data_IF_377638348005
#
_entry.id   IF_377638348005
#
_cell.length_a   1.000
_cell.length_b   1.000
_cell.length_c   1.000
_cell.angle_alpha   90.00
_cell.angle_beta   90.00
_cell.angle_gamma   90.00
#
_symmetry.space_group_name_H-M   'P 1'
#
loop_
_entity.id
_entity.type
_entity.pdbx_description
1 polymer ?
#
# COMPACT_ATOMS: atom_id res chain seq x y z
N UNK A 1 -21.14 -42.61 -28.37
CA UNK A 1 -20.42 -41.83 -27.99
C UNK A 1 -20.19 -40.91 -28.66
N UNK A 2 -20.36 -40.05 -28.91
CA UNK A 2 -20.21 -38.59 -29.65
C UNK A 2 -19.14 -38.61 -30.10
N UNK A 3 -18.53 -37.93 -30.99
CA UNK A 3 -16.96 -37.91 -31.21
C UNK A 3 -16.52 -36.61 -30.82
N UNK A 4 -15.03 -36.41 -29.86
CA UNK A 4 -14.70 -35.25 -29.62
C UNK A 4 -14.01 -34.00 -30.19
N UNK A 5 -14.33 -34.50 -31.58
CA UNK A 5 -13.65 -33.78 -32.74
C UNK A 5 -14.97 -32.40 -33.02
N UNK A 6 -15.91 -33.21 -32.84
CA UNK A 6 -17.26 -32.34 -33.69
C UNK A 6 -17.71 -31.22 -32.79
N UNK A 7 -16.90 -31.12 -31.26
CA UNK A 7 -17.66 -30.52 -30.39
C UNK A 7 -16.37 -28.80 -29.92
N UNK A 8 -15.32 -29.38 -31.21
CA UNK A 8 -14.52 -28.13 -31.38
C UNK A 8 -14.75 -27.07 -32.00
N UNK A 9 -15.61 -27.01 -32.90
CA UNK A 9 -16.19 -26.14 -33.45
C UNK A 9 -17.37 -25.01 -32.87
N UNK A 10 -18.05 -26.10 -31.94
CA UNK A 10 -19.56 -25.33 -30.65
C UNK A 10 -18.70 -24.61 -29.91
N UNK A 11 -17.41 -25.04 -29.26
CA UNK A 11 -16.87 -24.31 -28.29
C UNK A 11 -15.86 -23.02 -28.71
N UNK A 12 -15.43 -23.18 -30.04
CA UNK A 12 -14.67 -21.50 -30.55
C UNK A 12 -15.76 -20.94 -30.45
N UNK A 13 -17.08 -21.37 -31.05
CA UNK A 13 -18.30 -20.59 -31.53
C UNK A 13 -18.41 -19.43 -29.98
N UNK A 14 -18.42 -20.34 -28.78
CA UNK A 14 -18.81 -19.74 -28.05
C UNK A 14 -17.74 -18.73 -26.73
N UNK A 15 -16.57 -19.12 -27.40
CA UNK A 15 -15.20 -18.25 -27.35
C UNK A 15 -15.09 -16.84 -27.71
N UNK A 16 -16.38 -16.63 -29.04
CA UNK A 16 -16.12 -15.38 -30.15
C UNK A 16 -16.91 -14.84 -29.74
N UNK A 17 -18.52 -15.62 -29.11
CA UNK A 17 -19.72 -14.61 -29.03
C UNK A 17 -19.63 -14.34 -27.74
N UNK A 18 -18.59 -13.90 -26.89
CA UNK A 18 -18.55 -13.87 -25.44
C UNK A 18 -17.24 -12.94 -25.65
N UNK A 19 -16.86 -11.85 -26.37
CA UNK A 19 -15.83 -10.54 -26.53
C UNK A 19 -15.88 -9.56 -25.34
N UNK A 20 -16.47 -10.54 -23.94
CA UNK A 20 -17.20 -9.36 -23.21
C UNK A 20 -16.59 -9.91 -21.29
N UNK A 21 -16.08 -10.83 -21.13
CA UNK A 21 -15.70 -10.24 -19.91
C UNK A 21 -14.09 -10.11 -19.58
N UNK A 22 -13.78 -8.90 -20.58
CA UNK A 22 -12.63 -8.45 -20.38
C UNK A 22 -13.32 -7.82 -18.48
N UNK A 23 -12.30 -8.94 -17.60
CA UNK A 23 -12.12 -8.29 -16.56
C UNK A 23 -10.66 -7.42 -17.28
N UNK A 24 -10.78 -5.84 -17.81
CA UNK A 24 -10.19 -4.89 -17.51
C UNK A 24 -9.82 -4.82 -16.08
N UNK A 25 -9.02 -6.28 -15.90
CA UNK A 25 -8.05 -5.93 -14.69
C UNK A 25 -7.74 -4.38 -14.78
N UNK A 26 -8.16 -3.25 -14.07
CA UNK A 26 -8.11 -2.06 -13.93
C UNK A 26 -6.76 -1.76 -12.94
N UNK A 27 -5.56 -2.23 -14.53
CA UNK A 27 -4.44 -1.74 -14.13
C UNK A 27 -5.03 0.08 -14.00
N UNK A 28 -4.31 -0.20 -12.21
CA UNK A 28 -4.84 1.55 -12.03
C UNK A 28 -3.20 1.95 -12.75
N UNK A 29 -3.91 2.60 -13.39
CA UNK A 29 -2.59 3.36 -14.77
C UNK A 29 -3.55 4.48 -13.98
N UNK A 30 -3.82 4.39 -13.28
CA UNK A 30 -4.10 6.32 -12.67
C UNK A 30 -2.86 6.40 -12.06
N UNK A 31 -1.60 7.34 -12.82
CA UNK A 31 -0.09 7.67 -12.11
C UNK A 31 -0.49 8.08 -11.10
N UNK A 32 -0.11 7.65 -9.76
CA UNK A 32 -0.37 8.41 -8.71
C UNK A 32 1.16 9.28 -7.97
N UNK A 33 1.83 8.60 -9.08
CA UNK A 33 3.35 9.27 -8.70
C UNK A 33 4.02 8.20 -7.79
N UNK A 34 5.14 8.68 -7.26
CA UNK A 34 5.63 8.93 -6.04
C UNK A 34 5.92 10.07 -5.70
N UNK A 35 5.26 10.32 -4.34
CA UNK A 35 5.52 11.80 -3.48
C UNK A 35 6.46 11.86 -2.85
N UNK A 36 7.17 13.12 -2.70
CA UNK A 36 8.48 13.06 -1.94
C UNK A 36 7.67 13.64 -0.56
N UNK A 37 8.05 13.08 0.81
CA UNK A 37 7.58 13.69 2.06
C UNK A 37 9.11 13.74 2.78
N UNK A 38 9.38 14.80 2.79
CA UNK A 38 10.94 15.23 3.68
C UNK A 38 11.98 14.21 2.83
N UNK A 39 12.63 13.12 3.46
CA UNK A 39 13.42 11.97 2.61
C UNK A 39 12.81 11.14 2.37
N UNK A 40 11.86 10.69 2.12
CA UNK A 40 10.87 9.77 2.08
C UNK A 40 10.34 9.70 0.91
N UNK A 41 10.55 8.71 -0.19
CA UNK A 41 9.52 8.50 -1.22
C UNK A 41 8.55 7.73 -0.90
N UNK A 42 7.34 8.27 -1.26
CA UNK A 42 5.47 7.16 -0.70
C UNK A 42 5.26 7.14 -2.39
N UNK A 43 5.33 5.95 -2.49
CA UNK A 43 4.56 5.37 -3.67
C UNK A 43 3.63 3.84 -3.30
N UNK A 44 2.80 3.44 -3.98
CA UNK A 44 1.97 2.44 -3.95
C UNK A 44 2.61 1.12 -2.93
N UNK A 45 2.28 0.61 -2.18
CA UNK A 45 1.05 0.63 -1.64
C UNK A 45 0.97 1.57 -0.72
N UNK A 46 1.71 2.24 -0.50
CA UNK A 46 1.29 3.40 1.03
C UNK A 46 0.81 4.66 0.05
N UNK A 47 -0.33 5.53 0.60
CA UNK A 47 -0.32 6.83 -0.33
C UNK A 47 -0.35 7.71 1.17
N UNK A 48 -0.49 8.96 0.47
CA UNK A 48 -0.47 10.23 1.59
C UNK A 48 -2.24 10.32 1.75
N UNK A 49 -2.17 10.88 2.65
CA UNK A 49 -3.59 11.78 2.79
C UNK A 49 -3.91 12.73 2.10
N UNK A 50 -5.28 12.07 1.63
CA UNK A 50 -5.87 13.56 0.62
C UNK A 50 -5.50 13.32 -1.07
N UNK A 51 -4.43 11.86 -0.92
CA UNK A 51 -4.44 10.78 -2.31
C UNK A 51 -5.50 10.42 -2.45
N UNK A 52 -6.17 10.51 -3.64
CA UNK A 52 -7.23 9.20 -3.85
C UNK A 52 -6.93 8.56 -3.66
N UNK A 53 -8.22 7.75 -3.39
CA UNK A 53 -8.43 6.12 -2.77
C UNK A 53 -7.71 5.06 -3.70
N UNK A 54 -7.88 4.84 -5.13
CA UNK A 54 -7.38 4.32 -5.73
C UNK A 54 -5.79 4.33 -5.73
N UNK A 55 -4.72 5.47 -5.27
CA UNK A 55 -3.52 5.19 -5.34
C UNK A 55 -2.52 5.05 -4.11
N UNK A 56 -3.38 3.97 -3.26
CA UNK A 56 -2.61 2.92 -2.18
C UNK A 56 -3.84 2.69 -1.53
N UNK A 57 -3.62 1.68 -0.20
CA UNK A 57 -4.44 1.00 0.56
C UNK A 57 -5.10 2.25 1.71
N UNK A 58 -6.23 2.04 2.22
CA UNK A 58 -6.79 3.33 2.90
C UNK A 58 -6.38 2.97 4.31
N UNK A 59 -5.97 1.81 4.62
CA UNK A 59 -5.24 1.56 6.16
C UNK A 59 -3.61 1.90 5.90
N UNK A 60 -3.09 2.10 4.79
CA UNK A 60 -2.05 2.73 4.98
C UNK A 60 -1.81 4.45 4.32
N UNK A 61 -2.33 5.24 5.13
CA UNK A 61 -2.30 6.47 5.17
C UNK A 61 -1.55 6.80 5.51
N UNK A 62 -0.18 7.67 4.70
CA UNK A 62 0.88 8.93 5.56
C UNK A 62 0.20 10.01 5.56
N UNK A 63 0.01 10.41 6.36
CA UNK A 63 0.60 11.91 7.42
C UNK A 63 1.81 12.76 6.76
N UNK A 64 2.09 13.72 5.78
CA UNK A 64 2.73 14.60 5.68
C UNK A 64 3.00 15.86 6.34
N UNK A 65 3.40 16.60 7.44
CA UNK A 65 3.28 18.16 7.76
C UNK A 65 4.75 18.72 7.81
N UNK A 66 4.37 19.90 7.15
CA UNK A 66 5.89 20.83 6.67
C UNK A 66 6.91 20.27 6.08
N UNK A 67 6.25 19.08 4.69
CA UNK A 67 6.91 18.61 3.88
C UNK A 67 8.56 17.86 4.39
N UNK A 68 8.28 17.39 5.63
CA UNK A 68 9.55 17.05 6.43
C UNK A 68 9.18 16.58 7.03
N UNK A 69 8.05 15.91 7.71
CA UNK A 69 7.57 15.01 9.24
C UNK A 69 6.44 14.18 8.20
N UNK A 70 6.45 13.03 8.35
CA UNK A 70 6.37 11.87 7.87
C UNK A 70 5.87 11.03 8.92
N UNK A 71 4.19 11.16 9.22
CA UNK A 71 3.73 10.25 9.91
C UNK A 71 2.88 8.90 9.21
N UNK A 72 2.51 8.35 10.34
CA UNK A 72 1.23 7.20 10.27
C UNK A 72 0.30 7.48 11.24
N UNK A 73 -0.65 6.98 10.75
CA UNK A 73 -2.12 7.02 11.99
C UNK A 73 -2.15 5.35 12.14
N UNK A 74 -1.91 4.43 13.01
CA UNK A 74 -2.67 3.48 13.06
C UNK A 74 -3.54 2.96 14.35
N UNK A 75 -4.51 2.31 14.76
CA UNK A 75 -4.96 1.50 15.41
C UNK A 75 -4.04 2.26 17.01
N UNK A 76 -3.10 1.85 17.09
CA UNK A 76 -2.46 2.03 18.59
C UNK A 76 -1.77 3.80 18.12
N UNK A 77 -1.95 4.21 17.65
CA UNK A 77 -1.64 6.19 17.56
C UNK A 77 -0.80 6.45 16.31
N UNK A 78 0.07 7.26 16.84
CA UNK A 78 0.80 7.90 15.41
C UNK A 78 2.21 7.69 15.91
N UNK A 79 2.64 7.25 14.10
CA UNK A 79 4.33 6.92 14.67
C UNK A 79 5.00 7.68 13.60
N UNK A 80 5.88 8.29 13.57
CA UNK A 80 7.13 9.13 12.95
C UNK A 80 7.60 7.65 11.77
N UNK A 81 7.26 7.55 10.91
CA UNK A 81 7.67 6.84 9.51
C UNK A 81 9.37 7.09 9.38
N UNK A 82 9.90 6.43 9.67
CA UNK A 82 11.73 6.71 9.51
C UNK A 82 12.59 5.90 8.00
N UNK A 83 11.78 4.89 7.85
CA UNK A 83 11.87 4.18 6.69
C UNK A 83 11.40 3.38 5.74
N UNK A 84 11.19 3.06 4.91
CA UNK A 84 9.82 2.49 3.66
C UNK A 84 11.06 1.44 3.22
N UNK A 85 10.83 -0.07 3.36
CA UNK A 85 11.24 -1.22 2.80
C UNK A 85 10.64 -1.87 1.58
N UNK A 86 10.08 -1.07 0.28
CA UNK A 86 9.33 -1.43 -0.85
C UNK A 86 9.86 -3.12 -1.13
N UNK A 87 10.75 -3.71 -1.06
CA UNK A 87 10.88 -5.06 -1.06
C UNK A 87 10.35 -5.67 -0.52
N UNK A 88 9.92 -5.77 1.00
CA UNK A 88 9.37 -6.71 2.04
C UNK A 88 8.08 -5.67 2.30
N UNK A 89 8.12 -4.91 1.81
CA UNK A 89 6.37 -3.83 1.61
C UNK A 89 5.99 -3.92 3.42
N UNK A 90 7.39 -3.33 4.08
CA UNK A 90 7.33 -2.89 4.97
C UNK A 90 7.89 -1.70 5.42
N UNK A 91 7.94 -0.91 6.96
CA UNK A 91 8.21 0.17 7.24
C UNK A 91 9.29 0.07 8.58
N UNK A 92 9.97 1.21 8.65
CA UNK A 92 10.48 1.59 10.09
C UNK A 92 9.92 2.55 10.72
N UNK A 93 9.34 2.64 11.53
CA UNK A 93 8.22 3.66 12.21
C UNK A 93 8.68 3.75 13.89
N UNK A 94 9.02 4.93 14.84
CA UNK A 94 9.08 5.02 15.86
C UNK A 94 7.74 6.04 16.29
N UNK A 95 7.36 5.97 17.90
CA UNK A 95 6.63 6.30 18.26
C UNK A 95 6.87 7.92 18.30
N UNK A 96 6.16 9.04 17.83
CA UNK A 96 5.62 10.26 17.15
C UNK A 96 6.17 11.17 18.38
N UNK A 97 5.20 10.61 19.45
CA UNK A 97 5.85 11.11 20.70
C UNK A 97 7.25 11.37 21.05
N UNK A 98 8.24 10.02 20.62
CA UNK A 98 9.18 9.68 21.28
C UNK A 98 10.04 10.82 19.75
N UNK A 99 9.65 11.29 19.05
CA UNK A 99 10.31 11.93 17.37
C UNK A 99 10.96 13.14 17.88
N UNK A 100 11.50 13.64 19.17
CA UNK A 100 11.55 15.14 19.68
C UNK A 100 13.20 14.52 20.30
N UNK A 101 14.29 15.61 20.06
CA UNK A 101 15.22 15.77 19.79
C UNK A 101 16.09 15.90 21.62
N UNK A 102 14.83 15.66 22.26
CA UNK A 102 15.06 15.52 24.07
C UNK A 102 15.81 14.25 24.03
N UNK A 103 17.03 13.95 24.16
CA UNK A 103 17.88 13.27 24.52
C UNK A 103 17.83 12.65 26.55
N UNK A 104 17.28 13.19 27.00
CA UNK A 104 17.28 13.60 28.25
C UNK A 104 15.62 12.58 29.26
N UNK A 105 15.39 12.00 28.43
CA UNK A 105 13.65 10.80 28.90
C UNK A 105 14.95 9.41 27.67
N UNK A 106 14.94 8.36 28.89
CA UNK A 106 15.15 7.06 28.83
C UNK A 106 14.84 6.48 27.23
N UNK A 107 14.94 6.28 26.44
CA UNK A 107 14.87 5.73 25.16
C UNK A 107 14.04 4.49 25.12
N UNK A 108 13.02 4.19 25.46
CA UNK A 108 12.32 3.13 24.32
C UNK A 108 12.21 3.44 23.33
N UNK A 109 14.03 3.18 22.41
CA UNK A 109 13.81 3.42 21.05
C UNK A 109 13.61 1.97 20.45
N UNK A 110 11.98 1.84 21.02
CA UNK A 110 11.97 0.83 19.68
C UNK A 110 11.37 1.24 18.47
N UNK A 111 12.41 1.18 17.60
CA UNK A 111 11.80 1.04 16.37
C UNK A 111 10.95 0.41 15.70
N UNK A 112 10.09 0.28 15.57
CA UNK A 112 9.15 -1.04 15.45
C UNK A 112 9.18 -1.06 13.48
N UNK A 113 9.61 -2.36 12.95
CA UNK A 113 9.06 -2.98 12.30
C UNK A 113 8.11 -3.19 12.15
N UNK A 114 6.82 -2.53 10.99
CA UNK A 114 5.72 -2.62 10.89
C UNK A 114 5.06 -2.83 9.18
N UNK A 115 4.62 -4.80 9.46
CA UNK A 115 4.36 -5.29 8.11
C UNK A 115 2.99 -4.63 7.70
N UNK A 116 2.36 -4.65 6.52
CA UNK A 116 1.47 -4.31 5.58
C UNK A 116 0.25 -5.25 6.35
N UNK A 117 0.17 -6.35 6.40
CA UNK A 117 -0.57 -7.13 7.22
C UNK A 117 -1.09 -6.93 8.88
N UNK A 118 -0.18 -6.64 9.66
CA UNK A 118 -0.17 -6.40 10.72
C UNK A 118 -1.41 -4.88 10.74
N UNK A 119 -1.14 -4.00 9.97
CA UNK A 119 -1.71 -2.44 9.65
C UNK A 119 -3.48 -3.31 9.83
N UNK A 120 -3.43 -4.39 8.74
CA UNK A 120 -4.63 -4.43 8.31
C UNK A 120 -5.11 -5.28 9.28
N UNK A 121 -5.13 -5.67 10.50
CA UNK A 121 -5.17 -6.64 11.90
C UNK A 121 -5.45 -7.99 11.65
N UNK A 122 -4.58 -8.53 10.26
CA UNK A 122 -4.86 -9.93 9.95
C UNK A 122 -3.54 -10.77 10.64
N UNK A 123 -3.74 -10.81 12.05
CA UNK A 123 -3.48 -11.63 13.43
C UNK A 123 -4.26 -11.89 14.35
#
# INVERSE_FOLDING_TARGET
>A
MPNLKEKLPLFALFVILFPGVCFARHLINQDCGSTFCGNLNISFPFRIKGQSPQCGYINLEIECENNSRTTLVGRGGKFSVKQIFYENQTMRVVDASMDTDDCNSLPLSSSILVIYSAINGEI
#
